data_IF_779996304958
#
_entry.id   IF_779996304958
#
_cell.length_a   1.000
_cell.length_b   1.000
_cell.length_c   1.000
_cell.angle_alpha   90.00
_cell.angle_beta   90.00
_cell.angle_gamma   90.00
#
_symmetry.space_group_name_H-M   'P 1'
#
loop_
_entity.id
_entity.type
_entity.pdbx_description
1 polymer ?
#
# COMPACT_ATOMS: atom_id res chain seq x y z
N UNK A 1 -13.64 -22.32 34.74
CA UNK A 1 -13.44 -21.01 34.53
C UNK A 1 -11.88 -20.95 34.31
N UNK A 2 -11.62 -21.08 32.70
CA UNK A 2 -11.84 -20.13 31.44
C UNK A 2 -10.43 -19.63 31.87
N UNK A 3 -9.21 -19.81 30.56
CA UNK A 3 -9.71 -19.67 29.26
C UNK A 3 -9.54 -20.68 28.42
N UNK A 4 -10.22 -21.13 27.80
CA UNK A 4 -9.24 -21.55 26.16
C UNK A 4 -9.28 -20.10 25.26
N UNK A 5 -7.82 -20.02 25.41
CA UNK A 5 -7.64 -19.02 24.39
C UNK A 5 -7.70 -19.86 22.82
N UNK A 6 -8.39 -19.78 22.36
CA UNK A 6 -8.41 -20.27 21.21
C UNK A 6 -7.36 -19.19 20.58
N UNK A 7 -6.02 -20.08 19.42
CA UNK A 7 -5.37 -19.34 18.40
C UNK A 7 -6.57 -18.81 17.53
N UNK A 8 -7.06 -17.86 17.30
CA UNK A 8 -8.13 -17.50 16.58
C UNK A 8 -7.65 -18.00 15.38
N UNK A 9 -6.91 -18.04 14.23
CA UNK A 9 -6.06 -17.98 13.17
C UNK A 9 -6.34 -16.07 11.93
N UNK A 10 -6.82 -15.57 13.33
CA UNK A 10 -6.73 -13.81 13.15
C UNK A 10 -5.67 -13.84 13.18
N UNK A 11 -4.94 -12.93 12.13
CA UNK A 11 -3.78 -12.21 12.23
C UNK A 11 -3.70 -10.80 13.07
N UNK A 12 -2.54 -11.07 13.48
CA UNK A 12 -2.40 -9.52 14.81
C UNK A 12 -2.27 -8.09 14.27
N UNK A 13 -2.07 -8.15 13.15
CA UNK A 13 -2.01 -6.63 12.59
C UNK A 13 -3.78 -6.36 12.31
N UNK A 14 -4.72 -7.51 12.44
CA UNK A 14 -6.23 -7.25 11.94
C UNK A 14 -6.64 -6.31 12.75
N UNK A 15 -7.34 -5.12 12.81
CA UNK A 15 -8.41 -4.54 13.57
C UNK A 15 -9.58 -5.51 14.08
N UNK A 16 -10.20 -5.04 15.17
CA UNK A 16 -11.33 -5.62 15.69
C UNK A 16 -12.32 -5.35 14.84
N UNK A 17 -12.99 -6.10 14.55
CA UNK A 17 -14.03 -6.33 13.41
C UNK A 17 -14.34 -5.84 12.03
N UNK A 18 -13.02 -6.00 11.47
CA UNK A 18 -12.28 -6.50 10.45
C UNK A 18 -12.47 -8.01 9.85
N UNK A 19 -12.91 -8.36 8.44
CA UNK A 19 -13.09 -9.56 8.19
C UNK A 19 -11.41 -10.17 7.73
N UNK A 20 -10.97 -11.28 8.23
CA UNK A 20 -9.60 -11.56 7.92
C UNK A 20 -9.17 -12.09 6.42
N UNK A 21 -10.70 -12.64 5.98
CA UNK A 21 -10.86 -13.08 4.30
C UNK A 21 -10.66 -11.95 3.22
N UNK A 22 -11.26 -10.82 3.68
CA UNK A 22 -10.99 -10.12 2.71
C UNK A 22 -10.09 -8.24 3.09
N UNK A 23 -9.52 -8.71 4.14
CA UNK A 23 -8.37 -7.97 4.73
C UNK A 23 -7.32 -8.01 4.08
N UNK A 24 -6.85 -7.43 3.76
CA UNK A 24 -5.25 -7.18 3.49
C UNK A 24 -4.24 -6.02 4.48
N UNK A 25 -2.83 -6.68 4.68
CA UNK A 25 -2.10 -5.25 5.30
C UNK A 25 -1.00 -5.01 4.09
N UNK A 26 -0.67 -3.74 4.33
CA UNK A 26 -0.24 -2.92 3.19
C UNK A 26 0.97 -2.29 3.95
N UNK A 27 1.78 -2.66 3.78
CA UNK A 27 3.39 -2.23 3.59
C UNK A 27 3.89 -1.11 2.75
N UNK A 28 3.87 -0.10 3.23
CA UNK A 28 3.90 1.01 2.24
C UNK A 28 5.28 2.09 2.17
N UNK A 29 6.27 1.78 1.12
CA UNK A 29 7.37 3.33 1.38
C UNK A 29 6.81 4.54 0.22
N UNK A 30 7.16 5.18 0.61
CA UNK A 30 6.68 6.71 -0.08
C UNK A 30 8.31 6.94 -0.29
N UNK A 31 7.91 7.30 -1.78
CA UNK A 31 9.36 8.00 -2.15
C UNK A 31 8.84 9.86 -2.94
N UNK A 32 9.69 10.29 -3.01
CA UNK A 32 9.83 11.70 -3.73
C UNK A 32 10.82 12.52 -3.30
N UNK A 33 10.80 13.81 -4.58
CA UNK A 33 11.95 14.85 -4.58
C UNK A 33 11.82 15.60 -3.83
N UNK A 34 10.88 15.98 -2.25
CA UNK A 34 10.95 16.43 -1.15
C UNK A 34 10.93 15.42 0.14
N UNK A 35 11.61 14.21 -0.16
CA UNK A 35 12.13 12.99 0.67
C UNK A 35 13.11 13.89 1.26
N UNK A 36 13.43 13.42 2.42
CA UNK A 36 14.81 14.07 2.96
C UNK A 36 16.12 13.77 2.64
N UNK A 37 16.97 15.15 2.16
CA UNK A 37 18.40 14.15 1.99
C UNK A 37 19.00 13.42 2.79
N UNK A 38 18.67 12.88 4.14
CA UNK A 38 19.16 12.66 5.07
C UNK A 38 18.02 10.82 5.14
N UNK A 39 16.79 10.94 4.49
CA UNK A 39 15.64 9.90 4.57
C UNK A 39 15.22 9.85 3.62
N UNK A 40 15.81 8.69 2.18
CA UNK A 40 15.30 8.36 0.78
C UNK A 40 13.80 8.83 0.43
N UNK A 41 13.37 7.67 1.85
CA UNK A 41 11.98 7.28 1.83
C UNK A 41 11.04 7.49 3.57
N UNK A 42 9.74 7.31 3.23
CA UNK A 42 9.21 7.39 4.68
C UNK A 42 8.49 6.04 4.46
N UNK A 43 8.24 5.05 5.25
CA UNK A 43 7.64 3.88 5.58
C UNK A 43 5.73 3.80 6.24
N UNK A 44 5.54 3.41 5.89
CA UNK A 44 4.21 3.00 6.79
C UNK A 44 3.43 1.94 6.74
N UNK A 45 2.72 1.85 7.40
CA UNK A 45 1.31 0.59 7.32
C UNK A 45 -0.02 0.77 7.48
N UNK A 46 -0.98 -0.05 6.91
CA UNK A 46 -2.66 -0.12 6.94
C UNK A 46 -3.11 -0.88 6.56
N UNK A 47 -3.75 -1.01 7.01
CA UNK A 47 -4.88 -2.78 6.38
C UNK A 47 -6.23 -1.93 5.69
N UNK A 48 -6.66 -2.69 4.92
CA UNK A 48 -7.44 -2.40 3.80
C UNK A 48 -8.14 -3.45 3.38
N UNK A 49 -9.64 -3.30 3.32
CA UNK A 49 -10.73 -4.32 3.05
C UNK A 49 -10.65 -4.46 1.26
N UNK A 50 -10.59 -5.35 1.02
CA UNK A 50 -10.73 -5.18 -0.54
C UNK A 50 -11.88 -5.72 -1.12
N UNK A 51 -13.16 -5.65 -0.26
CA UNK A 51 -14.39 -5.96 -1.03
C UNK A 51 -15.05 -4.60 -0.70
N UNK A 52 -14.75 -3.53 -0.08
CA UNK A 52 -15.32 -2.41 0.54
C UNK A 52 -13.99 -1.25 -0.04
N UNK A 53 -12.99 -1.61 -0.78
CA UNK A 53 -12.40 -0.79 -1.53
C UNK A 53 -12.04 -0.28 -2.62
N UNK A 54 -12.58 0.81 -3.45
CA UNK A 54 -11.96 1.14 -5.05
C UNK A 54 -10.73 1.88 -5.05
N UNK A 55 -10.13 2.15 -5.86
CA UNK A 55 -8.89 2.69 -6.37
C UNK A 55 -8.83 4.00 -5.55
N UNK A 56 -10.19 4.85 -6.20
CA UNK A 56 -10.41 6.40 -5.72
C UNK A 56 -10.13 6.43 -3.97
N UNK A 57 -10.97 5.85 -3.51
CA UNK A 57 -11.18 5.65 -1.67
C UNK A 57 -9.36 5.19 -1.38
N UNK A 58 -8.97 4.45 -2.26
CA UNK A 58 -7.61 4.04 -1.63
C UNK A 58 -6.54 5.15 -2.13
N UNK A 59 -6.58 5.76 -2.89
CA UNK A 59 -5.91 6.85 -3.37
C UNK A 59 -6.38 8.19 -2.50
N UNK A 60 -7.34 8.28 -2.13
CA UNK A 60 -8.10 9.65 -1.59
C UNK A 60 -7.58 9.55 -0.31
N UNK A 61 -7.36 8.29 0.60
CA UNK A 61 -6.97 7.71 1.96
C UNK A 61 -5.58 8.30 2.14
N UNK A 62 -4.70 7.79 1.24
CA UNK A 62 -3.60 7.60 1.00
C UNK A 62 -3.06 9.26 0.86
N UNK A 63 -3.72 10.56 0.13
CA UNK A 63 -3.43 11.60 -0.11
C UNK A 63 -4.19 12.18 1.21
N UNK A 64 -4.98 11.94 1.92
CA UNK A 64 -5.74 12.63 2.95
C UNK A 64 -4.48 12.14 4.22
N UNK A 65 -3.46 11.21 4.43
CA UNK A 65 -2.62 11.09 5.22
C UNK A 65 -1.37 11.36 4.70
N UNK A 66 -0.87 11.80 3.31
CA UNK A 66 0.07 12.21 3.13
C UNK A 66 -0.06 13.28 1.84
N UNK A 67 -0.33 14.05 2.39
CA UNK A 67 -0.80 15.23 0.98
C UNK A 67 0.26 15.47 0.15
N UNK A 68 0.01 15.76 -1.43
CA UNK A 68 1.16 15.80 -2.61
C UNK A 68 0.76 17.46 -2.75
N UNK A 69 1.73 18.10 -3.13
CA UNK A 69 2.02 19.34 -3.57
C UNK A 69 1.04 19.55 -4.99
N UNK A 70 0.60 20.94 -5.06
CA UNK A 70 -0.16 20.94 -6.60
C UNK A 70 0.74 20.61 -7.61
N UNK A 71 2.21 20.85 -7.77
CA UNK A 71 2.50 20.40 -8.65
C UNK A 71 3.79 18.67 -8.86
N UNK A 72 3.12 17.99 -7.60
CA UNK A 72 3.33 16.47 -7.33
C UNK A 72 1.98 15.65 -7.94
N UNK A 73 2.96 14.98 -8.96
CA UNK A 73 1.58 13.36 -8.88
C UNK A 73 2.31 12.58 -8.56
N UNK A 74 0.69 11.03 -8.15
CA UNK A 74 1.71 10.25 -6.93
C UNK A 74 0.95 9.24 -8.27
N UNK A 75 2.11 8.01 -7.76
CA UNK A 75 1.77 6.81 -8.45
C UNK A 75 1.99 5.57 -7.45
N UNK A 76 1.33 4.74 -7.75
CA UNK A 76 1.34 3.58 -6.83
C UNK A 76 1.74 2.40 -7.51
N UNK A 77 2.62 1.50 -6.97
CA UNK A 77 3.14 0.28 -7.33
C UNK A 77 3.26 -0.96 -6.39
N UNK A 78 2.77 -1.82 -6.49
CA UNK A 78 3.06 -2.89 -5.65
C UNK A 78 3.95 -4.13 -6.01
N UNK A 79 4.06 -4.46 -5.22
CA UNK A 79 6.03 -5.06 -5.61
C UNK A 79 5.47 -7.01 -5.30
N UNK A 80 6.11 -7.32 -6.56
CA UNK A 80 5.48 -8.49 -7.65
C UNK A 80 7.09 -9.65 -7.08
N UNK A 81 6.80 -10.41 -6.10
CA UNK A 81 8.09 -11.31 -5.69
C UNK A 81 8.45 -12.60 -6.61
N UNK A 82 6.97 -12.85 -7.20
CA UNK A 82 7.04 -13.71 -8.76
C UNK A 82 8.20 -13.43 -9.53
N UNK A 83 8.07 -11.93 -10.36
CA UNK A 83 8.61 -11.07 -11.57
C UNK A 83 9.66 -10.19 -10.81
N UNK A 84 9.61 -9.88 -9.33
CA UNK A 84 10.95 -9.13 -8.65
C UNK A 84 10.71 -8.07 -9.90
N UNK A 85 9.21 -7.17 -9.86
CA UNK A 85 9.32 -5.90 -10.56
C UNK A 85 7.97 -5.31 -9.87
N UNK A 86 8.15 -4.34 -9.60
CA UNK A 86 7.07 -2.96 -9.64
C UNK A 86 6.14 -2.90 -10.44
N UNK A 87 4.73 -3.41 -10.22
CA UNK A 87 3.65 -3.13 -10.80
C UNK A 87 3.01 -1.98 -10.42
N UNK A 88 2.35 -1.00 -11.83
CA UNK A 88 1.75 0.22 -11.49
C UNK A 88 0.17 -0.11 -11.22
N UNK A 89 -0.05 0.50 -10.10
CA UNK A 89 -2.22 0.44 -10.25
C UNK A 89 -2.35 1.49 -10.90
N UNK A 90 -3.34 1.35 -11.51
CA UNK A 90 -4.14 2.78 -11.67
C UNK A 90 -5.94 2.58 -11.85
N UNK A 91 -6.46 1.53 -11.47
CA UNK A 91 -7.41 1.14 -11.88
C UNK A 91 -7.84 0.13 -10.91
N UNK A 92 -9.22 0.61 -10.20
CA UNK A 92 -9.92 -1.12 -9.60
C UNK A 92 -10.02 -2.36 -10.16
N UNK A 93 -9.62 -3.07 -11.56
CA UNK A 93 -9.12 -3.70 -12.02
C UNK A 93 -7.62 -4.51 -11.38
N UNK A 94 -6.32 -3.15 -11.40
CA UNK A 94 -5.33 -3.61 -11.58
C UNK A 94 -5.22 -4.03 -9.73
N UNK A 95 -6.37 -3.29 -8.56
CA UNK A 95 -6.53 -3.18 -7.40
C UNK A 95 -6.92 -5.06 -6.96
N UNK A 96 -7.81 -5.49 -7.89
CA UNK A 96 -8.36 -6.78 -7.27
C UNK A 96 -7.25 -7.81 -8.01
N UNK A 97 -6.84 -8.01 -9.28
CA UNK A 97 -5.92 -8.10 -9.45
C UNK A 97 -4.29 -8.38 -8.80
N UNK A 98 -4.22 -7.66 -7.79
CA UNK A 98 -3.07 -7.35 -6.81
C UNK A 98 -3.99 -8.13 -5.78
N UNK A 99 -5.05 -7.61 -4.98
CA UNK A 99 -5.44 -8.48 -4.06
C UNK A 99 -5.39 -10.27 -4.47
N UNK A 100 -6.14 -10.70 -5.61
CA UNK A 100 -5.86 -12.18 -5.62
C UNK A 100 -4.63 -12.68 -5.98
N UNK A 101 -4.02 -11.90 -6.14
CA UNK A 101 -2.30 -12.32 -6.12
C UNK A 101 -1.76 -12.49 -4.39
N UNK A 102 -1.89 -11.70 -3.98
CA UNK A 102 -1.61 -11.97 -2.84
C UNK A 102 -2.55 -12.44 -1.83
N UNK A 103 -3.49 -13.36 -2.11
CA UNK A 103 -4.51 -13.70 -1.40
C UNK A 103 -4.16 -14.77 -0.45
N UNK A 104 -2.96 -15.58 -0.48
CA UNK A 104 -2.02 -16.85 0.49
C UNK A 104 -1.36 -15.81 1.45
N UNK A 105 -0.68 -14.68 1.20
CA UNK A 105 0.21 -13.67 2.24
C UNK A 105 -0.58 -12.95 2.88
N UNK A 106 -1.53 -12.26 2.41
CA UNK A 106 -2.32 -11.11 2.59
C UNK A 106 -1.70 -10.02 3.02
N UNK A 107 0.03 -10.23 2.66
CA UNK A 107 0.99 -8.95 2.91
C UNK A 107 1.05 -7.87 1.66
N UNK A 108 1.04 -7.15 1.13
CA UNK A 108 1.28 -6.19 0.35
C UNK A 108 2.26 -5.34 0.46
N UNK A 109 3.74 -5.50 -0.32
CA UNK A 109 4.26 -4.41 -0.18
C UNK A 109 4.28 -3.44 -1.23
N UNK A 110 4.13 -2.20 -1.02
CA UNK A 110 3.75 -1.03 -1.95
C UNK A 110 4.82 0.03 -1.73
N UNK A 111 4.95 0.65 -3.07
CA UNK A 111 6.16 1.73 -3.06
C UNK A 111 5.06 2.57 -3.96
N UNK A 112 5.20 4.24 -2.85
CA UNK A 112 4.22 5.42 -3.91
C UNK A 112 4.98 6.09 -3.98
N UNK A 113 5.12 6.48 -5.22
CA UNK A 113 6.20 7.69 -5.55
C UNK A 113 5.24 9.12 -6.02
N UNK A 114 5.88 9.73 -4.79
CA UNK A 114 5.37 11.30 -5.34
C UNK A 114 6.64 12.09 -6.55
N UNK A 115 5.95 12.52 -7.69
CA UNK A 115 7.09 13.03 -8.63
C UNK A 115 6.06 14.46 -8.88
N UNK A 116 7.30 15.82 -8.92
CA UNK A 116 7.44 16.66 -8.95
C UNK A 116 7.23 17.24 -10.44
N UNK A 117 5.86 17.44 -11.11
CA UNK A 117 5.98 17.73 -12.57
C UNK A 117 6.86 18.89 -13.19
N UNK A 118 7.19 19.51 -12.50
CA UNK A 118 7.75 21.20 -12.33
C UNK A 118 9.62 20.49 -12.57
N UNK A 119 10.12 19.89 -11.64
CA UNK A 119 11.15 18.73 -11.63
C UNK A 119 11.67 17.60 -12.42
N UNK A 120 13.09 17.74 -13.17
CA UNK A 120 13.14 16.42 -13.64
C UNK A 120 13.00 15.09 -13.12
N UNK A 121 12.77 14.30 -13.76
CA UNK A 121 12.32 12.99 -13.07
C UNK A 121 13.77 12.48 -12.11
N UNK A 122 13.91 12.08 -11.12
CA UNK A 122 14.60 11.21 -10.45
C UNK A 122 14.31 9.31 -10.68
N UNK A 123 15.61 8.69 -10.98
CA UNK A 123 15.93 7.58 -11.46
C UNK A 123 15.27 6.89 -9.55
N UNK A 124 14.16 5.77 -9.77
CA UNK A 124 14.03 4.69 -9.09
C UNK A 124 15.51 4.14 -8.76
N UNK A 125 15.93 4.01 -7.11
CA UNK A 125 16.86 3.23 -7.17
C UNK A 125 16.78 1.51 -6.96
N UNK A 126 17.82 1.02 -7.42
CA UNK A 126 17.44 -0.40 -7.59
C UNK A 126 17.46 -1.57 -6.46
#
# INVERSE_FOLDING_TARGET
MDLVSANSGIPEWLPEGMDPKTSFYFEMRLFGNNARPDCAWYSCSTVVDADTTNFKEFVDDILRTYPCALTEVVKFYYFDHESNSHIQVCTDQDLVAMFAKHEATKIIHMSIEYFDVSKPAVAIPD
#
